data_IF_560792285572
#
_entry.id   IF_560792285572
#
_cell.length_a   1.000
_cell.length_b   1.000
_cell.length_c   1.000
_cell.angle_alpha   90.00
_cell.angle_beta   90.00
_cell.angle_gamma   90.00
#
_symmetry.space_group_name_H-M   'P 1'
#
loop_
_entity.id
_entity.type
_entity.pdbx_description
1 polymer ?
#
# COMPACT_ATOMS: atom_id res chain seq x y z
N UNK A 1 20.26 9.40 -18.57
CA UNK A 1 19.06 9.31 -19.21
C UNK A 1 19.07 7.96 -19.78
N UNK A 2 19.06 8.13 -21.03
CA UNK A 2 19.65 6.62 -21.87
C UNK A 2 20.23 5.74 -21.63
N UNK A 3 21.23 5.80 -20.83
CA UNK A 3 22.10 4.71 -20.48
C UNK A 3 21.39 3.54 -19.71
N UNK A 4 20.80 4.58 -18.54
CA UNK A 4 19.85 3.95 -17.46
C UNK A 4 18.55 3.03 -18.00
N UNK A 5 18.17 3.97 -19.43
CA UNK A 5 16.92 2.74 -19.99
C UNK A 5 17.73 2.07 -20.90
N UNK A 6 18.45 1.90 -21.08
CA UNK A 6 19.43 0.81 -21.37
C UNK A 6 19.65 -0.35 -20.28
N UNK A 7 19.71 -0.27 -19.06
CA UNK A 7 20.09 -0.79 -18.14
C UNK A 7 18.89 -1.55 -17.63
N UNK A 8 17.42 -1.36 -18.62
CA UNK A 8 15.91 -1.93 -17.86
C UNK A 8 15.10 -0.95 -16.75
N UNK A 9 15.76 0.02 -16.96
CA UNK A 9 15.36 0.99 -15.53
C UNK A 9 13.58 1.49 -15.92
N UNK A 10 12.78 0.83 -15.07
CA UNK A 10 10.70 1.39 -15.28
C UNK A 10 10.50 2.45 -14.88
N UNK A 11 11.46 2.95 -13.87
CA UNK A 11 10.99 4.25 -13.00
C UNK A 11 12.37 5.31 -13.43
N UNK A 12 11.82 6.34 -13.95
CA UNK A 12 12.65 6.72 -13.93
C UNK A 12 12.79 8.26 -13.29
N UNK A 13 13.41 8.52 -11.47
CA UNK A 13 13.33 9.72 -10.65
C UNK A 13 14.48 10.28 -10.92
N UNK A 14 14.49 11.56 -11.45
CA UNK A 14 14.79 13.36 -11.47
C UNK A 14 14.77 13.36 -10.51
N UNK A 15 16.05 14.83 -9.75
CA UNK A 15 15.99 15.22 -8.49
C UNK A 15 15.94 16.49 -8.68
N UNK A 16 16.92 17.39 -9.52
CA UNK A 16 17.44 18.69 -9.30
C UNK A 16 16.91 19.34 -11.27
N UNK A 17 15.72 19.65 -11.61
CA UNK A 17 14.93 19.34 -12.91
C UNK A 17 15.52 17.95 -13.57
N UNK A 18 14.83 18.35 -14.80
CA UNK A 18 15.15 17.59 -16.28
C UNK A 18 16.71 18.03 -16.72
N UNK A 19 17.43 17.61 -17.40
CA UNK A 19 18.49 18.17 -18.35
C UNK A 19 18.08 18.61 -19.71
N UNK A 20 18.52 19.07 -20.64
CA UNK A 20 18.08 19.74 -21.82
C UNK A 20 17.82 18.36 -22.81
N UNK A 21 16.59 18.53 -23.38
CA UNK A 21 15.99 16.96 -24.64
C UNK A 21 15.18 16.30 -23.30
N UNK A 22 15.12 16.15 -22.33
CA UNK A 22 14.09 15.65 -21.91
C UNK A 22 12.89 15.14 -22.37
N UNK A 23 12.08 15.79 -22.85
CA UNK A 23 10.91 15.95 -23.54
C UNK A 23 11.04 14.67 -24.74
N UNK A 24 12.58 14.84 -25.49
CA UNK A 24 12.84 13.94 -26.77
C UNK A 24 13.18 12.63 -25.99
N UNK A 25 13.94 12.72 -25.19
CA UNK A 25 14.22 11.30 -24.32
C UNK A 25 12.85 10.32 -24.03
N UNK A 26 11.81 10.96 -23.31
CA UNK A 26 10.78 10.76 -22.39
C UNK A 26 9.72 10.24 -23.39
N UNK A 27 9.85 11.16 -24.73
CA UNK A 27 8.32 10.07 -26.24
C UNK A 27 9.50 9.07 -26.29
N UNK A 28 10.53 9.33 -26.43
CA UNK A 28 11.41 8.18 -27.40
C UNK A 28 10.85 6.31 -25.90
N UNK A 29 11.72 7.26 -24.84
CA UNK A 29 11.75 5.93 -23.63
C UNK A 29 10.06 5.07 -23.58
N UNK A 30 9.08 6.48 -23.92
CA UNK A 30 7.81 6.02 -23.57
C UNK A 30 7.28 5.00 -25.07
N UNK A 31 7.37 5.33 -26.02
CA UNK A 31 7.60 4.58 -27.28
C UNK A 31 7.81 3.31 -27.50
N UNK A 32 9.43 3.31 -26.73
CA UNK A 32 9.99 2.14 -26.87
C UNK A 32 9.68 1.20 -25.67
N UNK A 33 9.38 1.78 -24.54
CA UNK A 33 8.53 1.07 -23.72
C UNK A 33 7.41 0.03 -24.10
N UNK A 34 6.04 1.34 -24.37
CA UNK A 34 5.05 0.47 -25.07
C UNK A 34 4.58 -0.12 -26.29
N UNK A 35 5.99 -0.43 -27.08
CA UNK A 35 6.43 -1.12 -28.19
C UNK A 35 6.58 -2.49 -27.61
N UNK A 36 7.45 -3.12 -26.34
CA UNK A 36 7.41 -4.04 -25.65
C UNK A 36 6.72 -3.96 -24.62
N UNK A 37 5.54 -3.77 -24.51
CA UNK A 37 4.07 -4.13 -23.63
C UNK A 37 4.94 -3.74 -22.04
N UNK A 38 5.99 -2.92 -22.44
CA UNK A 38 6.32 -2.73 -20.65
C UNK A 38 5.66 -1.44 -20.21
N UNK A 39 5.47 -1.16 -19.02
CA UNK A 39 5.19 0.48 -18.43
C UNK A 39 6.25 1.01 -18.00
N UNK A 40 6.49 2.16 -18.15
CA UNK A 40 7.49 2.76 -17.62
C UNK A 40 6.85 4.27 -16.71
N UNK A 41 7.49 4.84 -15.71
CA UNK A 41 7.03 5.96 -15.32
C UNK A 41 8.17 6.77 -15.34
N UNK A 42 8.02 8.57 -14.76
CA UNK A 42 8.84 9.42 -14.62
C UNK A 42 7.97 10.00 -13.84
N UNK A 43 9.10 10.72 -12.81
CA UNK A 43 8.48 11.60 -11.94
C UNK A 43 8.43 12.87 -12.01
N UNK A 44 7.88 14.00 -11.30
CA UNK A 44 7.35 15.45 -11.89
C UNK A 44 8.95 16.00 -11.38
N UNK A 45 10.14 15.56 -11.30
CA UNK A 45 10.94 16.26 -11.54
C UNK A 45 11.96 16.43 -12.18
N UNK A 46 11.70 15.55 -13.77
CA UNK A 46 12.58 15.25 -14.92
C UNK A 46 11.85 17.19 -15.48
N UNK A 47 11.74 17.88 -14.90
CA UNK A 47 11.59 19.49 -16.05
C UNK A 47 9.82 18.93 -17.26
N UNK A 48 9.13 18.10 -16.39
CA UNK A 48 8.18 17.53 -16.96
C UNK A 48 6.81 17.15 -16.01
N UNK A 49 5.79 17.24 -16.77
CA UNK A 49 4.58 16.84 -15.23
C UNK A 49 4.60 15.80 -14.59
N UNK A 50 5.70 14.53 -15.41
CA UNK A 50 5.77 13.31 -14.97
C UNK A 50 4.45 12.53 -14.63
N UNK A 51 4.82 11.50 -14.26
CA UNK A 51 3.37 10.60 -13.72
C UNK A 51 3.06 10.39 -12.44
N UNK A 52 4.12 10.46 -11.91
CA UNK A 52 3.55 10.61 -10.31
C UNK A 52 4.32 12.15 -9.51
N UNK A 53 3.92 12.67 -8.18
CA UNK A 53 4.29 13.53 -7.48
C UNK A 53 5.23 13.21 -6.67
N UNK A 54 6.63 13.94 -6.02
CA UNK A 54 7.39 13.56 -5.14
C UNK A 54 7.58 14.58 -3.90
N UNK A 55 6.74 14.93 -3.56
CA UNK A 55 6.55 15.65 -1.81
C UNK A 55 8.20 15.10 -0.89
N UNK A 56 8.53 15.96 -0.37
CA UNK A 56 10.35 15.60 0.44
C UNK A 56 9.38 16.33 1.83
N UNK A 57 9.81 15.72 2.85
CA UNK A 57 9.70 15.85 4.20
C UNK A 57 8.15 15.63 4.35
N UNK A 58 6.81 15.13 3.67
CA UNK A 58 5.59 15.38 3.58
C UNK A 58 5.06 14.50 3.19
N UNK A 59 3.94 14.59 3.77
CA UNK A 59 2.37 13.40 3.91
C UNK A 59 1.43 14.39 3.31
N UNK A 60 0.52 14.13 2.32
CA UNK A 60 -0.66 13.92 1.93
C UNK A 60 -1.85 13.91 3.03
N UNK A 61 -2.50 14.74 3.81
CA UNK A 61 -3.89 14.68 4.22
C UNK A 61 -4.81 13.49 3.68
N UNK A 62 -4.94 14.28 2.69
CA UNK A 62 -5.94 13.55 1.98
C UNK A 62 -5.90 12.37 0.70
N UNK A 63 -6.30 11.29 0.79
CA UNK A 63 -6.16 11.02 -0.83
C UNK A 63 -5.81 11.84 -1.81
N UNK A 64 -5.25 11.19 -2.65
CA UNK A 64 -4.40 11.97 -4.28
C UNK A 64 -4.99 10.68 -4.99
N UNK A 65 -6.28 11.44 -6.16
CA UNK A 65 -6.44 10.75 -7.32
C UNK A 65 -4.98 10.69 -7.98
N UNK A 66 -3.77 11.35 -8.08
CA UNK A 66 -2.76 11.54 -9.28
C UNK A 66 -1.80 10.34 -7.72
N UNK A 67 -0.87 9.38 -8.28
CA UNK A 67 -0.20 8.65 -7.49
C UNK A 67 1.11 9.87 -6.86
N UNK A 68 1.52 9.04 -5.72
CA UNK A 68 2.56 9.91 -5.10
C UNK A 68 3.21 9.34 -4.84
N UNK A 69 4.64 9.92 -4.35
CA UNK A 69 5.98 9.43 -3.10
C UNK A 69 6.13 10.13 -1.73
N UNK A 70 5.84 9.73 -1.24
CA UNK A 70 6.53 10.87 -0.06
C UNK A 70 7.76 10.17 -0.19
N UNK A 71 8.43 11.34 0.14
CA UNK A 71 9.88 10.82 0.23
C UNK A 71 10.76 11.65 1.40
N UNK A 72 11.07 10.55 2.46
CA UNK A 72 11.68 11.09 3.85
C UNK A 72 13.05 10.50 4.42
N UNK A 73 13.48 11.22 4.89
CA UNK A 73 15.34 10.01 5.73
C UNK A 73 14.69 9.20 6.35
N UNK A 74 15.63 8.47 6.97
CA UNK A 74 16.11 8.22 7.74
C UNK A 74 16.18 9.03 9.22
N UNK A 75 17.62 9.80 8.64
CA UNK A 75 17.71 11.15 9.48
C UNK A 75 16.57 12.12 9.55
N UNK A 76 16.08 12.80 10.47
CA UNK A 76 15.15 13.71 9.92
C UNK A 76 15.55 15.08 9.34
N UNK A 77 17.19 15.24 9.62
CA UNK A 77 17.67 16.54 9.15
C UNK A 77 18.94 16.49 8.45
N UNK A 78 18.58 15.22 7.32
CA UNK A 78 19.54 14.80 6.33
C UNK A 78 19.17 13.82 5.64
N UNK A 79 19.11 13.90 4.38
CA UNK A 79 19.56 11.89 3.36
C UNK A 79 20.63 11.69 3.25
N UNK A 80 22.04 12.67 3.35
CA UNK A 80 23.29 12.07 3.49
C UNK A 80 23.41 11.94 4.87
N UNK A 81 24.61 11.07 5.21
CA UNK A 81 24.96 10.67 6.36
C UNK A 81 25.65 11.90 7.43
N UNK A 82 24.62 12.44 8.24
CA UNK A 82 25.16 13.68 9.60
C UNK A 82 25.99 12.98 11.14
N UNK A 83 27.06 13.10 11.10
CA UNK A 83 27.97 12.62 12.53
C UNK A 83 26.66 13.09 13.35
N UNK A 84 26.77 14.23 13.49
CA UNK A 84 25.94 15.00 14.72
C UNK A 84 24.57 14.57 14.80
N UNK A 85 23.76 13.74 14.15
CA UNK A 85 22.22 13.12 14.81
C UNK A 85 22.45 12.48 15.00
N UNK A 86 21.89 12.31 16.73
CA UNK A 86 22.31 11.33 17.41
C UNK A 86 21.02 10.61 17.50
N UNK A 87 21.35 9.19 17.84
CA UNK A 87 20.61 7.39 17.37
C UNK A 87 19.00 7.91 18.02
N UNK A 88 18.69 8.69 19.32
CA UNK A 88 17.16 8.89 19.36
C UNK A 88 16.56 9.87 18.40
N UNK A 89 16.97 10.59 17.64
CA UNK A 89 16.64 11.62 16.67
C UNK A 89 16.11 10.46 15.14
N UNK A 90 16.59 9.23 15.11
CA UNK A 90 16.20 8.51 13.75
C UNK A 90 14.74 7.96 13.89
N UNK A 91 14.49 7.64 12.92
CA UNK A 91 12.61 7.16 12.67
C UNK A 91 12.50 6.33 12.98
N UNK A 92 11.85 6.06 14.09
CA UNK A 92 11.55 4.94 14.90
C UNK A 92 10.66 3.66 14.01
N UNK A 93 11.09 2.18 14.34
CA UNK A 93 10.16 1.26 13.65
C UNK A 93 8.44 1.30 13.55
N UNK A 94 7.67 1.87 14.75
CA UNK A 94 6.40 2.16 14.59
C UNK A 94 5.99 3.59 13.94
N UNK A 95 6.64 4.17 13.91
CA UNK A 95 6.82 5.29 12.87
C UNK A 95 7.18 4.97 11.37
N UNK A 96 7.75 4.52 10.81
CA UNK A 96 8.20 3.68 9.76
C UNK A 96 6.88 3.14 9.62
N UNK A 97 6.39 1.79 10.17
CA UNK A 97 5.33 1.45 9.72
C UNK A 97 3.86 2.01 9.96
N UNK A 98 3.35 3.15 10.44
CA UNK A 98 2.37 3.72 10.51
C UNK A 98 2.56 4.72 9.65
N UNK A 99 3.86 5.40 8.79
CA UNK A 99 3.83 5.95 7.66
C UNK A 99 3.78 5.33 7.08
N UNK A 100 4.08 4.11 6.58
CA UNK A 100 4.00 3.53 5.17
C UNK A 100 2.14 2.83 5.29
N UNK A 101 1.60 2.58 6.22
CA UNK A 101 0.26 2.33 6.15
C UNK A 101 -0.48 3.47 5.94
N UNK A 102 -0.14 4.68 6.40
CA UNK A 102 -1.02 5.85 5.82
C UNK A 102 -0.75 6.32 4.89
N UNK A 103 0.29 6.66 4.26
CA UNK A 103 1.19 7.03 2.66
C UNK A 103 0.26 6.28 1.32
N UNK A 104 0.35 4.36 1.94
CA UNK A 104 -0.60 3.52 0.75
C UNK A 104 -1.85 3.57 0.90
N UNK A 105 -2.52 4.00 1.97
CA UNK A 105 -3.74 4.37 1.86
C UNK A 105 -4.32 5.34 1.32
N UNK A 106 -3.85 6.55 1.16
CA UNK A 106 -4.20 7.84 0.28
C UNK A 106 -3.40 7.41 -0.79
N UNK A 107 -3.32 6.27 -1.87
CA UNK A 107 -2.68 6.24 -3.02
C UNK A 107 -1.24 6.97 -3.48
N UNK A 108 -0.39 6.40 -1.92
CA UNK A 108 0.86 7.06 -2.48
C UNK A 108 1.86 5.52 -1.87
N UNK A 109 3.28 5.86 -2.48
CA UNK A 109 4.43 5.15 -2.08
C UNK A 109 5.26 5.82 -1.06
N UNK A 110 5.62 4.99 -0.42
CA UNK A 110 6.88 5.06 0.85
C UNK A 110 8.37 5.11 0.16
N UNK A 111 9.01 5.99 -0.08
CA UNK A 111 10.62 6.50 -0.31
C UNK A 111 11.06 6.55 1.26
N UNK A 112 11.64 5.65 1.55
CA UNK A 112 12.50 5.76 3.25
C UNK A 112 14.19 6.00 3.23
N UNK A 113 14.68 6.86 2.85
CA UNK A 113 16.25 6.90 2.55
C UNK A 113 17.15 6.25 3.61
N UNK A 114 18.50 6.05 3.20
CA UNK A 114 19.29 6.24 4.46
C UNK A 114 20.69 6.79 3.69
N UNK A 115 21.79 7.23 5.04
CA UNK A 115 22.58 8.05 5.04
C UNK A 115 23.35 7.15 5.24
N UNK A 116 24.31 6.44 4.60
CA UNK A 116 25.80 5.70 3.95
C UNK A 116 26.94 6.26 4.58
N UNK A 117 27.73 6.17 5.13
CA UNK A 117 29.15 6.60 5.96
C UNK A 117 29.90 6.76 4.56
N UNK A 118 31.07 7.33 4.83
CA UNK A 118 32.17 7.17 3.76
C UNK A 118 32.46 6.07 3.24
N UNK A 119 32.45 4.89 4.11
CA UNK A 119 32.88 3.79 3.35
C UNK A 119 32.08 2.44 2.75
N UNK A 120 30.21 3.42 2.91
CA UNK A 120 29.14 2.69 2.14
C UNK A 120 28.72 2.07 3.25
N UNK A 121 29.16 2.23 4.61
CA UNK A 121 28.72 1.44 5.78
C UNK A 121 26.79 2.19 6.08
N UNK A 122 26.10 1.29 6.34
CA UNK A 122 24.37 1.73 6.56
C UNK A 122 24.77 1.88 8.22
N UNK A 123 24.74 3.04 9.07
CA UNK A 123 24.99 2.66 10.40
C UNK A 123 23.79 1.78 11.09
N UNK A 124 24.17 1.68 12.12
CA UNK A 124 23.77 0.57 13.24
C UNK A 124 22.22 0.90 13.48
N UNK A 125 21.82 1.77 13.62
CA UNK A 125 20.39 2.67 14.29
C UNK A 125 19.57 2.42 12.97
N UNK A 126 19.95 2.79 12.27
CA UNK A 126 19.04 2.49 10.62
C UNK A 126 19.10 1.26 10.43
N UNK A 127 19.82 0.52 10.13
CA UNK A 127 19.67 -0.94 10.25
C UNK A 127 18.80 -2.04 11.03
N UNK A 128 18.89 -1.40 12.68
CA UNK A 128 18.21 -2.27 13.44
C UNK A 128 16.68 -1.79 13.39
N UNK A 129 16.31 -0.27 12.61
CA UNK A 129 14.39 0.34 13.12
C UNK A 129 14.45 -0.05 11.76
N UNK A 130 15.41 -0.11 10.43
CA UNK A 130 14.53 -0.81 9.10
C UNK A 130 13.99 -2.60 9.22
N UNK A 131 14.91 -3.37 9.85
CA UNK A 131 14.79 -4.94 10.33
C UNK A 131 13.61 -4.67 10.98
N UNK A 132 13.80 -3.95 12.19
CA UNK A 132 12.24 -4.40 12.87
C UNK A 132 11.27 -4.18 11.86
N UNK A 133 11.19 -2.91 11.54
CA UNK A 133 10.02 -2.38 10.90
C UNK A 133 9.51 -3.17 10.09
N UNK A 134 10.72 -3.86 8.87
CA UNK A 134 10.41 -5.13 8.12
C UNK A 134 10.11 -5.84 8.21
N UNK A 135 10.25 -6.83 9.77
CA UNK A 135 9.77 -7.86 10.63
C UNK A 135 8.10 -7.98 10.25
N UNK A 136 7.54 -6.45 10.42
CA UNK A 136 6.18 -6.27 10.54
C UNK A 136 5.73 -6.34 9.18
N UNK A 137 6.44 -5.13 8.45
CA UNK A 137 5.68 -5.23 7.08
C UNK A 137 5.40 -6.70 6.04
N UNK A 138 6.49 -7.99 6.77
CA UNK A 138 6.59 -9.00 5.96
C UNK A 138 5.45 -10.17 6.36
N UNK A 139 5.13 -9.62 7.60
CA UNK A 139 4.07 -10.33 8.50
C UNK A 139 2.53 -10.21 7.99
N UNK A 140 2.61 -8.53 7.90
CA UNK A 140 1.41 -8.18 7.23
C UNK A 140 1.31 -7.65 5.74
N UNK A 141 2.27 -7.95 4.72
CA UNK A 141 2.44 -7.31 3.33
C UNK A 141 0.96 -7.84 3.20
N UNK A 142 0.06 -8.45 3.08
CA UNK A 142 -1.03 -8.43 2.31
C UNK A 142 -2.22 -7.21 2.23
N UNK A 143 -2.19 -6.52 3.77
CA UNK A 143 -2.52 -5.36 3.54
C UNK A 143 -2.39 -4.23 3.24
N UNK A 144 -0.94 -4.62 2.71
CA UNK A 144 0.63 -3.04 1.61
C UNK A 144 0.64 -3.48 0.55
N UNK A 145 0.47 -4.80 0.16
CA UNK A 145 1.20 -5.00 -1.15
C UNK A 145 0.05 -5.36 -2.11
N UNK A 146 0.14 -4.94 -3.42
CA UNK A 146 -0.90 -5.01 -4.65
C UNK A 146 -2.43 -4.94 -3.92
N UNK A 147 -2.25 -3.70 -2.61
CA UNK A 147 -3.55 -3.31 -2.48
C UNK A 147 -3.78 -1.65 -3.27
N UNK A 148 -4.57 -1.16 -3.15
CA UNK A 148 -5.21 -0.18 -3.57
C UNK A 148 -6.27 0.60 -2.31
N UNK A 149 -6.14 2.03 -2.07
CA UNK A 149 -7.11 2.89 -1.42
C UNK A 149 -8.32 2.44 -0.92
N UNK A 150 -9.09 2.72 -0.39
CA UNK A 150 -10.77 2.66 -0.29
C UNK A 150 -11.27 3.42 -1.09
N UNK A 151 -11.96 3.66 -2.22
CA UNK A 151 -12.52 4.38 -2.66
C UNK A 151 -13.63 5.68 -2.00
N UNK A 152 -14.16 4.93 -1.14
CA UNK A 152 -15.42 5.71 -0.11
C UNK A 152 -14.56 6.73 0.66
N UNK A 153 -13.68 5.95 1.60
CA UNK A 153 -12.84 6.87 2.42
C UNK A 153 -11.54 5.68 2.53
N UNK A 154 -10.19 6.75 2.46
CA UNK A 154 -9.10 6.09 3.01
C UNK A 154 -8.55 6.15 4.31
N UNK A 155 -9.35 6.32 5.13
CA UNK A 155 -9.20 6.90 7.06
C UNK A 155 -10.46 6.87 7.49
N UNK A 156 -10.58 6.18 8.80
CA UNK A 156 -11.44 7.24 9.65
C UNK A 156 -10.56 7.58 10.94
N UNK A 157 -10.83 8.79 11.29
CA UNK A 157 -10.18 9.80 11.98
C UNK A 157 -8.38 9.72 11.92
N UNK A 158 -7.61 9.87 13.01
CA UNK A 158 -6.29 9.60 12.93
C UNK A 158 -5.83 8.45 13.01
N UNK A 159 -6.58 7.46 13.58
CA UNK A 159 -5.97 6.08 14.38
C UNK A 159 -5.96 4.82 13.01
N UNK A 160 -7.32 4.71 12.09
CA UNK A 160 -7.82 3.60 11.14
C UNK A 160 -7.24 4.45 9.72
N UNK A 161 -7.39 3.16 8.90
CA UNK A 161 -6.57 3.59 7.24
C UNK A 161 -7.29 2.13 7.09
N UNK A 162 -7.34 2.51 5.49
CA UNK A 162 -8.42 1.07 4.72
C UNK A 162 -7.64 1.21 3.26
N UNK A 163 -7.13 -0.49 3.29
CA UNK A 163 -6.87 -0.62 2.17
C UNK A 163 -7.47 -1.75 1.59
N UNK A 164 -7.72 -2.44 0.35
CA UNK A 164 -8.19 -3.46 -0.18
C UNK A 164 -7.50 -3.91 -1.28
N UNK A 165 -7.80 -5.03 -1.98
CA UNK A 165 -7.30 -5.67 -3.27
C UNK A 165 -8.92 -6.11 -3.92
N UNK A 166 -8.30 -7.40 -4.78
CA UNK A 166 -9.52 -8.08 -5.44
C UNK A 166 -10.48 -9.00 -4.62
N UNK A 167 -10.10 -9.47 -3.74
CA UNK A 167 -9.86 -10.29 -2.36
C UNK A 167 -10.54 -10.11 -1.30
N UNK A 168 -9.65 -9.11 -0.76
CA UNK A 168 -10.02 -8.72 0.84
C UNK A 168 -10.26 -7.20 0.64
N UNK A 169 -10.79 -6.45 2.28
CA UNK A 169 -10.89 -5.25 2.54
C UNK A 169 -9.81 -5.35 3.77
N UNK A 170 -9.17 -4.17 4.05
CA UNK A 170 -8.31 -4.61 5.10
C UNK A 170 -8.47 -3.38 6.31
N UNK A 171 -8.66 -3.47 7.11
CA UNK A 171 -8.52 -1.98 8.25
C UNK A 171 -7.48 -2.15 9.15
N UNK A 172 -6.41 -1.21 9.18
CA UNK A 172 -5.23 -1.20 9.95
C UNK A 172 -5.54 0.17 11.16
N UNK A 173 -5.50 -0.31 12.18
CA UNK A 173 -5.31 0.40 13.28
C UNK A 173 -3.78 1.22 13.80
N UNK A 174 -2.99 2.43 13.63
CA UNK A 174 -2.31 2.46 14.26
C UNK A 174 -1.67 2.75 15.36
N UNK A 175 -2.58 2.84 16.30
CA UNK A 175 -2.67 2.63 17.52
C UNK A 175 -3.01 1.53 18.24
N UNK A 176 -3.47 0.48 19.24
CA UNK A 176 -3.28 -0.39 19.94
C UNK A 176 -4.67 -0.20 20.05
N UNK A 177 -5.81 -1.37 19.57
CA UNK A 177 -7.00 -1.13 19.80
C UNK A 177 -7.46 -1.43 21.52
N UNK A 178 -8.54 -0.95 22.09
CA UNK A 178 -8.86 -1.22 23.00
C UNK A 178 -10.22 -1.25 23.58
N UNK A 179 -10.43 -2.66 23.37
CA UNK A 179 -11.73 -3.14 23.61
C UNK A 179 -12.45 -3.43 22.10
N UNK A 180 -13.43 -2.39 22.15
CA UNK A 180 -14.49 -2.14 21.04
C UNK A 180 -13.97 -1.55 20.36
N UNK A 181 -13.44 -1.98 19.20
CA UNK A 181 -13.24 -0.75 17.83
C UNK A 181 -14.76 -0.45 17.12
N UNK A 182 -14.96 0.67 17.19
CA UNK A 182 -16.54 1.01 15.97
C UNK A 182 -16.00 1.87 15.26
N UNK A 183 -16.08 1.32 13.87
CA UNK A 183 -16.34 2.06 12.82
C UNK A 183 -17.68 2.56 11.82
N UNK A 184 -17.69 3.85 12.27
CA UNK A 184 -18.76 4.35 11.24
C UNK A 184 -18.79 4.97 10.13
N UNK A 185 -17.40 4.85 9.25
CA UNK A 185 -17.55 4.60 7.78
C UNK A 185 -17.67 3.80 6.97
N UNK A 186 -18.56 3.59 6.09
CA UNK A 186 -18.74 2.23 5.31
C UNK A 186 -17.59 1.68 4.69
N UNK A 187 -18.07 0.44 5.65
CA UNK A 187 -17.39 -0.64 4.88
C UNK A 187 -17.81 -1.61 4.68
N UNK A 188 -17.42 -2.88 3.31
CA UNK A 188 -17.93 -3.56 2.88
C UNK A 188 -18.44 -4.85 3.95
N UNK A 189 -18.79 -4.42 5.09
CA UNK A 189 -19.09 -6.22 6.14
C UNK A 189 -20.53 -6.17 5.92
N UNK A 190 -20.77 -7.49 5.70
CA UNK A 190 -22.41 -7.90 6.13
C UNK A 190 -22.47 -8.98 7.46
N UNK A 191 -23.45 -8.70 8.08
CA UNK A 191 -24.19 -9.70 9.36
C UNK A 191 -23.61 -10.84 9.29
N UNK A 192 -22.20 -11.45 9.88
CA UNK A 192 -21.85 -13.10 9.20
C UNK A 192 -21.06 -13.16 9.07
N UNK A 193 -20.55 -12.38 8.19
CA UNK A 193 -18.79 -11.99 7.64
C UNK A 193 -17.81 -12.44 8.73
N UNK A 194 -16.99 -13.38 8.56
CA UNK A 194 -15.43 -13.34 9.03
C UNK A 194 -14.34 -12.28 9.19
N UNK A 195 -14.31 -11.55 10.24
CA UNK A 195 -13.18 -10.46 10.65
C UNK A 195 -11.87 -11.06 10.72
N UNK A 196 -10.97 -11.10 9.90
CA UNK A 196 -9.83 -12.01 10.61
C UNK A 196 -8.59 -11.15 10.87
N UNK A 197 -7.97 -11.14 12.22
CA UNK A 197 -6.64 -10.85 12.58
C UNK A 197 -5.50 -10.93 11.51
N UNK A 198 -5.01 -10.14 10.95
CA UNK A 198 -3.80 -10.46 10.07
C UNK A 198 -2.24 -10.02 10.79
N UNK A 199 -1.20 -11.11 10.71
CA UNK A 199 0.07 -11.15 10.87
C UNK A 199 -0.38 -11.10 12.57
N UNK A 200 1.20 -11.14 13.06
CA UNK A 200 1.50 -11.17 14.35
C UNK A 200 0.68 -12.81 15.01
N UNK A 201 1.33 -13.18 16.36
CA UNK A 201 1.27 -14.16 16.91
C UNK A 201 -0.70 -15.03 16.92
N UNK A 202 -1.27 -13.99 16.51
CA UNK A 202 -2.61 -14.07 16.20
C UNK A 202 -3.06 -14.04 15.51
N UNK A 203 -2.25 -14.26 13.53
CA UNK A 203 -2.85 -14.36 12.45
C UNK A 203 -3.89 -15.32 12.47
N UNK A 204 -5.15 -14.96 11.60
CA UNK A 204 -6.10 -16.15 11.15
C UNK A 204 -7.39 -15.89 12.49
N UNK A 205 -6.86 -15.67 13.41
CA UNK A 205 -7.98 -15.36 14.24
C UNK A 205 -9.03 -14.39 14.17
N UNK A 206 -10.12 -15.31 14.56
CA UNK A 206 -11.59 -14.47 14.14
C UNK A 206 -11.78 -13.42 15.38
N UNK A 207 -12.61 -12.34 15.18
CA UNK A 207 -12.58 -11.33 16.21
C UNK A 207 -13.93 -11.40 15.89
N UNK A 208 -14.48 -10.99 17.51
CA UNK A 208 -16.20 -11.25 16.75
C UNK A 208 -16.69 -9.65 16.70
N UNK A 209 -17.76 -9.58 15.39
CA UNK A 209 -18.11 -8.64 14.81
C UNK A 209 -19.47 -8.68 15.06
N UNK A 210 -19.88 -7.35 14.80
CA UNK A 210 -21.54 -6.83 13.97
C UNK A 210 -21.66 -5.69 14.10
N UNK A 211 -22.87 -5.42 12.78
CA UNK A 211 -23.17 -4.48 12.83
C UNK A 211 -24.06 -3.56 14.21
N UNK A 212 -23.66 -2.36 14.39
CA UNK A 212 -24.64 -1.89 15.32
C UNK A 212 -25.91 -1.62 14.91
N UNK A 213 -26.99 -0.60 15.72
CA UNK A 213 -28.44 -0.55 15.07
C UNK A 213 -28.38 0.57 14.32
N UNK A 214 -27.35 1.55 13.97
CA UNK A 214 -27.15 2.60 13.55
C UNK A 214 -26.16 2.07 12.61
N UNK A 215 -25.73 1.22 12.32
CA UNK A 215 -25.04 0.34 11.14
C UNK A 215 -23.04 0.77 11.38
N UNK A 216 -22.99 1.08 12.47
CA UNK A 216 -21.39 1.10 12.50
C UNK A 216 -20.90 -0.36 12.71
N UNK A 217 -19.66 -0.22 11.91
CA UNK A 217 -19.09 -1.92 12.19
C UNK A 217 -18.40 -1.90 13.64
N UNK A 218 -18.66 -2.84 14.41
CA UNK A 218 -17.73 -3.00 15.87
C UNK A 218 -17.34 -4.20 16.01
N UNK A 219 -16.28 -4.35 16.24
CA UNK A 219 -15.10 -5.30 16.28
C UNK A 219 -14.37 -5.07 17.82
N UNK A 220 -15.09 -6.30 18.75
CA UNK A 220 -14.59 -6.76 19.59
C UNK A 220 -12.96 -7.40 20.00
N UNK A 221 -12.14 -6.81 20.21
CA UNK A 221 -10.46 -6.87 20.27
C UNK A 221 -10.25 -7.61 21.74
N UNK A 222 -9.90 -8.42 21.80
CA UNK A 222 -9.29 -9.11 23.19
C UNK A 222 -7.75 -8.43 23.41
N UNK A 223 -7.67 -8.51 24.47
CA UNK A 223 -5.98 -8.46 25.34
C UNK A 223 -5.06 -9.52 24.57
N UNK A 224 -5.39 -10.58 24.35
CA UNK A 224 -4.81 -11.45 23.56
C UNK A 224 -4.08 -11.38 22.65
N UNK A 225 -5.44 -10.50 21.46
CA UNK A 225 -5.25 -10.06 19.91
C UNK A 225 -4.30 -8.45 19.98
N UNK A 226 -4.48 -7.94 21.07
CA UNK A 226 -3.99 -6.41 21.05
C UNK A 226 -2.39 -6.88 21.57
N UNK A 227 -2.07 -7.70 22.06
CA UNK A 227 -0.75 -7.72 22.77
C UNK A 227 -0.14 -8.98 21.91
N UNK A 228 -0.34 -9.48 20.78
CA UNK A 228 0.29 -10.35 20.19
C UNK A 228 0.95 -9.75 18.83
N UNK A 229 0.70 -8.39 18.61
CA UNK A 229 1.15 -6.97 17.45
C UNK A 229 1.75 -6.07 18.08
N UNK A 230 2.54 -4.96 17.55
CA UNK A 230 3.22 -3.81 17.33
C UNK A 230 3.05 -3.59 16.43
N UNK A 231 3.56 -1.99 16.69
CA UNK A 231 3.31 -0.67 16.01
C UNK A 231 1.69 -0.70 15.35
N UNK A 232 0.95 -1.17 14.63
CA UNK A 232 0.00 -1.10 14.38
C UNK A 232 -0.94 -2.76 13.76
N UNK A 233 -2.13 -2.89 14.23
CA UNK A 233 -2.92 -3.80 14.01
C UNK A 233 -4.44 -4.14 12.75
N UNK A 234 -3.91 -5.25 12.06
CA UNK A 234 -5.05 -5.38 10.52
C UNK A 234 -6.07 -6.32 11.26
N UNK A 235 -7.01 -5.94 10.41
CA UNK A 235 -8.10 -6.89 10.78
C UNK A 235 -8.27 -6.98 8.91
N UNK A 236 -8.96 -8.44 8.08
CA UNK A 236 -9.20 -8.27 7.18
C UNK A 236 -10.59 -8.84 7.23
N UNK A 237 -11.37 -8.78 5.97
CA UNK A 237 -12.56 -8.83 6.05
C UNK A 237 -12.33 -9.70 4.26
N UNK A 238 -12.95 -10.94 3.93
CA UNK A 238 -12.98 -11.46 2.55
C UNK A 238 -13.75 -11.28 1.65
N UNK A 239 -13.53 -10.74 0.81
CA UNK A 239 -15.03 -10.57 0.01
C UNK A 239 -14.86 -12.60 -0.76
N UNK A 240 -15.97 -12.94 -0.29
CA UNK A 240 -16.36 -14.35 -0.67
C UNK A 240 -16.08 -14.35 -2.02
N UNK A 241 -15.56 -15.34 -2.06
CA UNK A 241 -14.67 -15.53 -4.02
C UNK A 241 -15.83 -16.05 -4.23
N UNK A 242 -16.88 -15.71 -5.60
CA UNK A 242 -17.22 -16.67 -6.52
C UNK A 242 -16.66 -17.39 -6.92
N UNK A 243 -16.79 -18.84 -6.24
CA UNK A 243 -16.05 -19.92 -6.59
C UNK A 243 -16.36 -20.00 -8.29
N UNK A 244 -15.45 -20.03 -8.87
CA UNK A 244 -15.50 -20.50 -10.63
C UNK A 244 -15.68 -22.12 -10.86
N UNK A 245 -16.48 -22.88 -9.41
CA UNK A 245 -16.78 -24.09 -9.38
C UNK A 245 -17.74 -24.51 -10.04
N UNK A 246 -18.70 -24.11 -10.89
CA UNK A 246 -19.97 -24.86 -11.38
C UNK A 246 -19.89 -25.32 -12.72
N UNK A 247 -18.94 -26.65 -12.31
CA UNK A 247 -18.83 -27.62 -13.07
C UNK A 247 -20.19 -29.01 -12.64
N UNK A 248 -21.35 -28.22 -12.38
CA UNK A 248 -22.52 -29.31 -12.42
C UNK A 248 -22.44 -30.58 -13.71
N UNK A 249 -21.99 -31.07 -13.82
CA UNK A 249 -22.53 -32.52 -14.61
C UNK A 249 -23.96 -32.91 -13.56
N UNK A 250 -24.91 -32.15 -14.55
CA UNK A 250 -26.08 -32.59 -13.95
C UNK A 250 -27.41 -32.60 -15.18
N UNK A 251 -27.54 -33.82 -15.76
CA UNK A 251 -28.54 -34.57 -16.47
C UNK A 251 -29.90 -33.41 -16.29
N UNK A 252 -30.90 -33.07 -17.17
CA UNK A 252 -32.20 -33.32 -16.69
C UNK A 252 -33.02 -31.72 -17.22
N UNK A 253 -33.30 -31.94 -18.84
CA UNK A 253 -35.22 -31.28 -19.09
C UNK A 253 -35.01 -29.66 -18.81
N UNK A 254 -35.20 -29.58 -20.35
CA UNK A 254 -36.08 -28.32 -21.45
C UNK A 254 -37.21 -27.62 -20.42
N UNK A 255 -36.68 -26.29 -20.52
CA UNK A 255 -38.00 -25.17 -20.10
C UNK A 255 -37.49 -23.85 -21.55
N UNK A 256 -38.06 -23.65 -21.90
CA UNK A 256 -37.98 -21.89 -22.42
C UNK A 256 -38.65 -21.12 -22.35
N UNK A 257 -38.32 -19.95 -21.57
CA UNK A 257 -38.80 -18.87 -21.40
C UNK A 257 -37.86 -17.60 -22.00
N UNK A 258 -38.03 -16.81 -22.65
CA UNK A 258 -38.17 -15.41 -22.41
C UNK A 258 -36.19 -14.42 -22.44
N UNK A 259 -36.23 -13.93 -23.80
CA UNK A 259 -35.36 -13.01 -23.56
C UNK A 259 -35.40 -11.53 -23.69
N UNK A 260 -34.71 -11.24 -22.45
CA UNK A 260 -34.86 -9.25 -22.26
C UNK A 260 -33.62 -8.79 -22.35
N UNK A 261 -33.65 -7.93 -23.73
CA UNK A 261 -32.45 -7.13 -24.02
C UNK A 261 -32.18 -6.46 -22.69
N UNK A 262 -30.89 -6.21 -21.87
CA UNK A 262 -30.92 -4.92 -21.82
C UNK A 262 -29.27 -4.77 -21.79
N UNK A 263 -28.85 -4.03 -22.78
CA UNK A 263 -27.57 -3.34 -22.79
C UNK A 263 -26.73 -2.82 -21.46
N UNK A 264 -25.45 -3.26 -21.23
CA UNK A 264 -24.99 -3.02 -20.49
C UNK A 264 -23.15 -2.89 -21.19
N UNK A 265 -23.50 -1.45 -20.97
CA UNK A 265 -22.12 -0.80 -21.16
C UNK A 265 -20.70 -1.80 -21.02
N UNK A 266 -19.66 -1.77 -21.78
CA UNK A 266 -18.61 -2.25 -21.21
C UNK A 266 -17.46 -1.54 -21.02
N UNK A 267 -17.07 -1.44 -19.54
CA UNK A 267 -16.62 -0.62 -18.85
C UNK A 267 -15.13 -1.59 -19.27
N UNK A 268 -14.12 -0.91 -19.56
CA UNK A 268 -13.00 -1.79 -19.95
C UNK A 268 -11.99 -1.80 -18.54
N UNK A 269 -11.42 -2.57 -19.19
CA UNK A 269 -10.37 -3.06 -17.36
C UNK A 269 -9.24 -2.01 -16.69
N UNK A 270 -9.77 -1.39 -15.67
CA UNK A 270 -8.59 -0.48 -14.95
C UNK A 270 -7.61 -1.09 -14.99
N UNK A 271 -6.89 -1.08 -15.45
CA UNK A 271 -5.19 -1.80 -15.05
C UNK A 271 -4.70 -1.19 -14.03
N UNK A 272 -4.82 -1.76 -12.81
CA UNK A 272 -3.83 -2.15 -11.71
C UNK A 272 -2.17 -1.79 -11.60
N UNK A 273 -1.75 -0.53 -11.63
CA UNK A 273 -0.34 -0.31 -11.65
C UNK A 273 0.08 -1.14 -10.27
N UNK A 274 1.10 -2.24 -10.61
CA UNK A 274 1.30 -3.25 -9.77
C UNK A 274 2.87 -2.55 -9.91
N UNK A 275 3.07 -1.80 -8.65
CA UNK A 275 4.79 -1.20 -7.97
C UNK A 275 5.02 -2.20 -7.45
N UNK A 276 5.68 -2.86 -8.13
CA UNK A 276 6.71 -4.33 -7.51
C UNK A 276 7.58 -3.44 -6.43
N UNK A 277 7.41 -3.33 -5.87
CA UNK A 277 8.82 -3.34 -4.12
C UNK A 277 9.82 -4.02 -4.12
N UNK A 278 10.15 -4.99 -5.42
CA UNK A 278 11.07 -5.84 -5.68
C UNK A 278 12.94 -5.08 -5.31
N UNK A 279 12.82 -4.19 -5.39
CA UNK A 279 14.45 -3.55 -4.91
C UNK A 279 14.64 -3.83 -3.23
N UNK A 280 13.87 -3.68 -2.09
CA UNK A 280 13.93 -3.74 -0.60
C UNK A 280 14.30 -5.24 -0.27
N UNK A 281 14.30 -6.12 -0.66
CA UNK A 281 14.09 -7.56 -0.51
C UNK A 281 15.57 -8.39 -0.69
N UNK A 282 15.81 -7.80 -1.99
CA UNK A 282 16.87 -8.47 -2.20
C UNK A 282 18.45 -8.05 -1.40
N UNK A 283 18.45 -7.08 -0.27
CA UNK A 283 19.54 -7.01 0.47
C UNK A 283 19.75 -7.15 2.02
N UNK A 284 18.22 -8.55 2.25
CA UNK A 284 18.08 -9.16 3.53
C UNK A 284 18.17 -10.20 3.09
N UNK A 285 18.28 -11.04 2.15
CA UNK A 285 18.39 -12.13 2.75
C UNK A 285 20.22 -12.80 3.13
#
# INVERSE_FOLDING_TARGET
MQTLADMGTEIMWCDIGGPNLTAEFTSSWFNDAANRGKQVLLNNRCGLPGDFDTPEYARYEAVQVRKWESNLGMDPFSYGYNRATPDEAYITPGAIVTSLVDIVSKNGNFLLDVGPTANGTIIEIEQRNLRTAGAWIKDHGEAIFNTTYWFVTPEEGQAVRFTQNANAFYITTLYPPNGTLVLDSPVPYVDGDDVQVVGGNKSGTIVPSRLSDNGSLELTISDEVRDADSFAWVFKIDFGGVDEAGSANGNGSSGVVGQTTSAAGKVGPHVAVALTLAALLALFA
#
